data_IF_535981741884
#
_entry.id   IF_535981741884
#
_cell.length_a   1.000
_cell.length_b   1.000
_cell.length_c   1.000
_cell.angle_alpha   90.00
_cell.angle_beta   90.00
_cell.angle_gamma   90.00
#
_symmetry.space_group_name_H-M   'P 1'
#
loop_
_entity.id
_entity.type
_entity.pdbx_description
1 polymer ?
#
# COMPACT_ATOMS: atom_id res chain seq x y z
N UNK A 1 15.06 -7.78 28.38
CA UNK A 1 15.53 -6.30 27.33
C UNK A 1 15.58 -5.24 27.95
N UNK A 2 16.63 -4.38 27.83
CA UNK A 2 16.44 -2.98 27.51
C UNK A 2 16.69 -2.68 26.78
N UNK A 3 16.22 -1.29 25.87
CA UNK A 3 16.52 -0.81 24.83
C UNK A 3 16.35 1.32 25.54
N UNK A 4 17.58 1.79 24.75
CA UNK A 4 17.89 3.09 25.13
C UNK A 4 16.69 4.26 24.06
N UNK A 5 16.21 5.04 24.98
CA UNK A 5 14.91 6.09 24.05
C UNK A 5 15.96 6.01 22.87
N UNK A 6 16.84 6.56 22.30
CA UNK A 6 17.50 6.38 20.74
C UNK A 6 16.86 5.68 20.31
N UNK A 7 17.86 4.19 20.69
CA UNK A 7 17.66 2.98 19.98
C UNK A 7 15.47 2.75 19.66
N UNK A 8 15.24 3.02 20.15
CA UNK A 8 13.52 3.27 20.10
C UNK A 8 12.84 4.13 19.17
N UNK A 9 13.21 4.89 19.11
CA UNK A 9 13.30 6.20 17.96
C UNK A 9 13.21 5.85 16.48
N UNK A 10 14.41 5.10 16.65
CA UNK A 10 14.78 4.33 14.96
C UNK A 10 13.96 3.51 14.68
N UNK A 11 12.92 3.10 15.53
CA UNK A 11 11.64 1.87 15.30
C UNK A 11 9.93 2.93 14.63
N UNK A 12 10.71 4.25 15.17
CA UNK A 12 8.93 4.98 15.10
C UNK A 12 9.07 5.81 13.96
N UNK A 13 8.20 5.89 13.13
CA UNK A 13 7.85 6.51 12.12
C UNK A 13 6.42 7.51 12.38
N UNK A 14 6.73 8.58 12.41
CA UNK A 14 5.85 9.39 12.72
C UNK A 14 4.65 9.78 11.36
N UNK A 15 3.46 10.03 11.09
CA UNK A 15 2.36 9.79 9.87
C UNK A 15 2.92 10.81 8.99
N UNK A 16 3.32 12.65 9.50
CA UNK A 16 3.71 13.96 8.96
C UNK A 16 5.45 13.37 8.44
N UNK A 17 6.21 12.63 8.92
CA UNK A 17 7.14 12.38 8.20
C UNK A 17 7.15 11.15 7.22
N UNK A 18 6.52 10.68 6.72
CA UNK A 18 6.26 9.51 5.54
C UNK A 18 6.48 10.62 3.86
N UNK A 19 7.11 9.90 3.39
CA UNK A 19 7.82 10.33 2.04
C UNK A 19 7.10 9.12 0.92
N UNK A 20 6.49 9.71 -0.02
CA UNK A 20 6.13 9.13 -0.89
C UNK A 20 7.04 8.86 -2.06
N UNK A 21 6.98 7.95 -2.90
CA UNK A 21 7.25 7.08 -3.55
C UNK A 21 6.16 7.49 -5.01
N UNK A 22 6.44 8.41 -5.77
CA UNK A 22 5.51 8.07 -6.95
C UNK A 22 5.80 7.06 -8.31
N UNK A 23 6.90 6.38 -8.17
CA UNK A 23 7.34 5.59 -9.36
C UNK A 23 7.40 3.94 -9.01
N UNK A 24 6.79 3.84 -7.13
CA UNK A 24 6.72 2.51 -6.89
C UNK A 24 6.51 0.91 -7.92
N UNK A 25 5.56 1.21 -8.98
CA UNK A 25 4.98 0.10 -9.97
C UNK A 25 4.89 1.18 -11.05
N UNK A 26 4.86 -0.12 -12.18
CA UNK A 26 5.00 0.21 -13.29
C UNK A 26 3.99 1.09 -14.14
N UNK A 27 2.52 0.81 -13.15
CA UNK A 27 1.55 1.38 -13.70
C UNK A 27 1.42 2.58 -13.25
N UNK A 28 2.63 3.39 -12.09
CA UNK A 28 2.78 4.70 -12.31
C UNK A 28 2.96 5.49 -13.62
N UNK A 29 3.12 4.88 -15.00
CA UNK A 29 3.29 5.59 -15.81
C UNK A 29 1.61 5.81 -17.14
N UNK A 30 1.16 5.10 -16.28
CA UNK A 30 -0.55 4.45 -16.69
C UNK A 30 -1.10 5.59 -16.34
N UNK A 31 -2.38 6.49 -17.71
CA UNK A 31 -2.69 7.42 -17.22
C UNK A 31 -4.41 6.79 -15.85
N UNK A 32 -4.69 7.63 -15.26
CA UNK A 32 -5.58 6.95 -14.21
C UNK A 32 -5.05 6.41 -12.80
N UNK A 33 -3.33 6.24 -13.15
CA UNK A 33 -2.79 5.67 -12.29
C UNK A 33 -1.41 6.03 -11.83
N UNK A 34 -1.29 7.39 -12.63
CA UNK A 34 -0.42 8.22 -12.68
C UNK A 34 0.33 9.31 -11.17
N UNK A 35 -1.08 9.40 -10.22
CA UNK A 35 -1.02 10.17 -9.35
C UNK A 35 -1.13 9.29 -8.43
N UNK A 36 -0.42 8.06 -7.99
CA UNK A 36 -0.49 7.34 -6.69
C UNK A 36 0.64 7.50 -5.80
N UNK A 37 0.59 7.39 -4.95
CA UNK A 37 1.74 7.86 -3.93
C UNK A 37 2.01 6.55 -2.92
N UNK A 38 2.86 5.89 -3.21
CA UNK A 38 3.23 4.52 -1.85
C UNK A 38 4.10 4.73 -1.13
N UNK A 39 3.78 4.83 0.05
CA UNK A 39 4.76 4.63 0.96
C UNK A 39 5.29 3.45 1.52
N UNK A 40 6.67 3.33 1.67
CA UNK A 40 7.33 3.01 2.33
C UNK A 40 7.26 2.33 3.53
N UNK A 41 6.98 2.30 4.51
CA UNK A 41 7.07 2.41 5.95
C UNK A 41 7.91 1.01 6.77
N UNK A 42 7.19 0.15 6.61
CA UNK A 42 8.74 -1.02 7.53
C UNK A 42 8.62 -2.28 5.68
N UNK A 43 10.39 -2.09 6.16
CA UNK A 43 10.73 -3.27 4.96
C UNK A 43 10.65 -2.72 3.49
N UNK A 44 11.15 -3.06 3.15
CA UNK A 44 10.67 -2.76 0.91
C UNK A 44 9.88 -3.11 0.64
N UNK A 45 9.01 -4.22 0.96
CA UNK A 45 7.95 -4.61 0.65
C UNK A 45 8.13 -5.18 -1.10
N UNK A 46 6.43 -4.90 -1.84
CA UNK A 46 6.60 -5.26 -2.80
C UNK A 46 7.24 -4.47 -3.98
N UNK A 47 7.07 -2.78 -3.84
CA UNK A 47 7.66 -1.91 -4.41
C UNK A 47 8.48 -2.50 -5.76
N UNK A 48 8.70 -1.82 -7.15
CA UNK A 48 9.54 -2.12 -7.87
C UNK A 48 10.62 -0.72 -8.01
N UNK A 49 10.38 0.23 -7.25
CA UNK A 49 11.32 1.34 -7.57
C UNK A 49 12.44 1.00 -6.65
N UNK A 50 13.74 1.61 -7.10
CA UNK A 50 14.81 1.62 -6.02
C UNK A 50 14.77 3.27 -5.44
N UNK A 51 14.27 4.00 -6.16
CA UNK A 51 13.92 5.40 -5.72
C UNK A 51 13.13 5.31 -4.48
N UNK A 52 12.21 4.09 -3.80
CA UNK A 52 11.65 4.11 -2.46
C UNK A 52 12.64 4.76 -1.51
N UNK A 53 11.84 5.40 -0.36
CA UNK A 53 12.02 5.92 0.59
C UNK A 53 11.73 4.25 1.91
N UNK A 54 12.59 3.74 2.02
CA UNK A 54 12.36 3.02 3.46
C UNK A 54 11.89 3.28 4.85
N UNK A 55 11.27 3.75 5.30
CA UNK A 55 11.66 4.17 6.86
C UNK A 55 12.12 3.76 7.95
N UNK A 56 11.32 2.51 8.09
CA UNK A 56 12.30 1.64 9.42
C UNK A 56 12.65 0.40 8.05
N UNK A 57 13.77 0.26 8.01
CA UNK A 57 14.28 -0.98 7.56
C UNK A 57 14.07 -2.95 8.39
N UNK A 58 14.32 -2.59 9.43
CA UNK A 58 14.41 -3.34 10.42
C UNK A 58 12.96 -4.30 10.45
N UNK A 59 12.91 -5.42 9.60
CA UNK A 59 11.28 -5.94 9.65
C UNK A 59 10.90 -6.70 10.66
N UNK A 60 9.71 -7.01 11.17
CA UNK A 60 9.16 -8.10 12.30
C UNK A 60 8.96 -9.01 11.26
N UNK A 61 9.46 -9.45 10.44
CA UNK A 61 8.80 -10.30 9.67
C UNK A 61 7.35 -10.12 8.83
N UNK A 62 7.05 -9.08 8.51
CA UNK A 62 6.22 -8.74 7.81
C UNK A 62 6.82 -7.36 7.24
N UNK A 63 5.93 -6.63 6.04
CA UNK A 63 6.30 -5.59 5.79
C UNK A 63 5.03 -4.13 5.79
N UNK A 64 5.16 -3.14 5.98
CA UNK A 64 4.03 -2.15 6.20
C UNK A 64 4.14 -1.52 5.12
N UNK A 65 3.27 -1.29 4.13
CA UNK A 65 3.37 -0.06 2.84
C UNK A 65 1.79 0.85 3.65
N UNK A 66 2.13 2.04 2.45
CA UNK A 66 0.27 2.48 2.23
C UNK A 66 0.61 2.95 1.05
N UNK A 67 -0.63 3.24 0.51
CA UNK A 67 -0.80 4.11 -0.81
C UNK A 67 -2.30 5.01 -0.51
N UNK A 68 -1.80 6.30 -1.59
CA UNK A 68 -2.50 7.31 -1.33
C UNK A 68 -2.61 7.43 -2.79
N UNK A 69 -4.05 8.26 -3.54
CA UNK A 69 -4.53 8.39 -4.60
C UNK A 69 -5.79 9.15 -4.05
N UNK A 70 -5.45 10.52 -4.91
CA UNK A 70 -6.90 11.30 -5.19
C UNK A 70 -8.44 10.62 -6.18
N UNK A 71 -9.42 11.20 -5.41
CA UNK A 71 -10.42 10.94 -6.23
C UNK A 71 -10.93 10.49 -7.70
N UNK A 72 -10.68 8.76 -8.01
CA UNK A 72 -10.75 8.29 -9.57
C UNK A 72 -9.57 8.41 -9.78
N UNK A 73 -8.59 8.12 -9.18
CA UNK A 73 -7.38 7.27 -9.43
C UNK A 73 -7.21 5.94 -8.93
N UNK A 74 -7.20 5.19 -10.26
CA UNK A 74 -6.63 3.70 -9.84
C UNK A 74 -5.78 2.60 -9.41
N UNK A 75 -5.73 2.19 -9.10
CA UNK A 75 -4.69 1.20 -8.92
C UNK A 75 -5.15 -0.36 -10.10
N UNK A 76 -4.06 -0.34 -11.04
CA UNK A 76 -3.99 -1.63 -11.58
C UNK A 76 -4.59 -2.54 -11.31
N UNK A 77 -4.87 -3.32 -12.29
CA UNK A 77 -5.20 -5.17 -11.69
C UNK A 77 -3.80 -5.79 -11.67
N UNK A 78 -3.85 -6.42 -10.23
CA UNK A 78 -2.59 -7.29 -9.87
C UNK A 78 -2.72 -8.64 -9.20
N UNK A 79 -1.72 -9.42 -8.90
CA UNK A 79 -2.10 -9.79 -7.99
C UNK A 79 -0.49 -10.33 -7.48
N UNK A 80 -0.27 -10.78 -5.91
CA UNK A 80 0.62 -11.37 -5.34
C UNK A 80 0.95 -12.64 -5.31
N UNK A 81 1.84 -12.80 -5.13
CA UNK A 81 2.06 -13.93 -4.24
C UNK A 81 2.28 -14.19 -2.70
N UNK A 82 2.65 -13.13 -2.16
CA UNK A 82 2.49 -12.63 -0.72
C UNK A 82 1.27 -12.53 0.05
N UNK A 83 0.70 -12.84 1.35
CA UNK A 83 -0.03 -12.29 1.78
C UNK A 83 -0.30 -11.03 1.52
N UNK A 84 -1.71 -10.21 1.51
CA UNK A 84 -1.73 -8.58 1.48
C UNK A 84 -3.23 -8.56 2.32
N UNK A 85 -2.47 -7.61 3.25
CA UNK A 85 -4.30 -6.92 4.00
C UNK A 85 -4.07 -5.32 4.17
N UNK A 86 -5.33 -4.77 3.31
CA UNK A 86 -5.82 -3.56 3.52
C UNK A 86 -6.34 -3.19 4.71
N UNK A 87 -5.79 -2.16 5.58
CA UNK A 87 -6.76 -1.66 6.40
C UNK A 87 -7.11 0.40 6.26
N UNK A 88 -7.91 0.47 5.87
CA UNK A 88 -8.67 1.93 5.14
C UNK A 88 -8.30 2.91 6.49
N UNK A 89 -7.40 3.52 5.98
CA UNK A 89 -7.10 4.92 6.93
C UNK A 89 -8.27 5.80 6.70
N UNK A 90 -8.62 6.35 5.72
CA UNK A 90 -9.66 6.99 5.16
C UNK A 90 -9.70 7.06 3.93
N UNK A 91 -11.17 8.50 3.71
CA UNK A 91 -12.19 7.99 2.75
C UNK A 91 -12.73 6.74 2.43
N UNK A 92 -13.11 6.10 1.10
CA UNK A 92 -14.11 5.71 0.24
C UNK A 92 -13.45 5.08 -0.79
N UNK A 93 -13.11 3.56 -0.58
CA UNK A 93 -12.43 3.14 -1.47
C UNK A 93 -13.20 1.75 -2.49
N UNK A 94 -13.07 1.50 -3.59
CA UNK A 94 -13.57 0.80 -4.10
C UNK A 94 -12.67 -0.59 -4.60
N UNK A 95 -12.92 -1.89 -3.96
CA UNK A 95 -12.02 -2.84 -4.19
C UNK A 95 -12.90 -3.87 -5.56
N UNK A 96 -12.00 -4.12 -6.23
CA UNK A 96 -12.66 -4.77 -7.01
C UNK A 96 -11.61 -5.96 -7.52
N UNK A 97 -11.89 -7.49 -8.01
CA UNK A 97 -11.07 -8.59 -8.20
C UNK A 97 -11.64 -9.60 -9.04
N UNK A 98 -10.85 -10.32 -9.51
CA UNK A 98 -10.67 -11.42 -10.57
C UNK A 98 -10.36 -10.81 -11.61
N UNK A 99 -9.69 -12.33 -12.38
CA UNK A 99 -8.92 -12.37 -13.91
C UNK A 99 -9.10 -11.10 -14.71
N UNK A 100 -10.68 -10.56 -14.96
CA UNK A 100 -10.82 -9.52 -15.89
C UNK A 100 -11.10 -8.23 -14.81
N UNK A 101 -11.11 -8.87 -13.33
CA UNK A 101 -11.68 -7.18 -12.52
C UNK A 101 -13.11 -7.28 -12.47
N UNK A 102 -13.75 -8.18 -12.60
CA UNK A 102 -15.41 -8.35 -12.63
C UNK A 102 -16.13 -9.36 -11.89
N UNK A 103 -14.93 -10.54 -11.04
CA UNK A 103 -15.73 -11.28 -10.69
C UNK A 103 -16.60 -11.01 -9.01
N UNK A 104 -16.22 -9.75 -8.78
CA UNK A 104 -16.76 -8.89 -7.91
C UNK A 104 -16.23 -7.84 -7.35
N UNK A 105 -16.89 -6.96 -6.16
CA UNK A 105 -16.47 -5.43 -5.44
C UNK A 105 -17.01 -5.36 -4.65
N UNK A 106 -16.42 -4.58 -3.85
CA UNK A 106 -17.00 -3.59 -2.34
C UNK A 106 -16.31 -2.87 -2.33
N UNK A 107 -17.42 -2.02 -1.05
CA UNK A 107 -16.85 -0.98 -0.91
C UNK A 107 -16.62 -0.93 0.59
N UNK A 108 -15.50 -0.04 0.85
CA UNK A 108 -14.87 -0.33 2.36
C UNK A 108 -15.08 1.35 2.64
N UNK A 109 -14.86 2.08 3.77
CA UNK A 109 -14.80 2.80 4.65
C UNK A 109 -13.76 3.16 5.43
N UNK A 110 -13.53 3.86 6.68
CA UNK A 110 -12.58 4.51 6.95
C UNK A 110 -12.74 3.37 8.61
N UNK A 111 -11.56 2.55 8.23
CA UNK A 111 -11.31 1.51 9.66
C UNK A 111 -11.78 0.21 9.38
N UNK A 112 -12.25 0.19 8.03
CA UNK A 112 -12.41 -1.36 7.43
C UNK A 112 -11.07 -2.29 7.01
N UNK A 113 -11.30 -2.92 7.43
CA UNK A 113 -9.98 -4.24 6.89
C UNK A 113 -10.42 -5.35 6.09
N UNK A 114 -9.15 -4.91 5.06
CA UNK A 114 -9.73 -6.27 4.00
C UNK A 114 -8.35 -7.14 3.99
N UNK A 115 -8.58 -8.26 3.72
CA UNK A 115 -7.80 -9.67 3.72
C UNK A 115 -7.99 -10.64 2.53
N UNK A 116 -7.08 -9.77 1.28
CA UNK A 116 -7.38 -10.87 0.38
C UNK A 116 -6.28 -11.79 0.05
N UNK A 117 -7.11 -13.00 -0.46
CA UNK A 117 -6.08 -14.40 -0.98
C UNK A 117 -5.24 -14.13 -1.70
N UNK A 118 -3.87 -14.70 -1.86
CA UNK A 118 -2.86 -14.67 -2.72
C UNK A 118 -3.10 -14.95 -4.07
N UNK A 119 -2.33 -14.83 -5.39
CA UNK A 119 -2.68 -15.12 -6.19
C UNK A 119 -4.21 -14.81 -6.68
N UNK A 120 -4.83 -13.99 -6.05
CA UNK A 120 -6.15 -13.31 -6.75
C UNK A 120 -5.90 -12.13 -7.38
N UNK A 121 -6.29 -12.04 -8.59
CA UNK A 121 -5.94 -10.63 -9.13
C UNK A 121 -6.92 -9.83 -8.94
N UNK A 122 -6.83 -8.21 -8.18
CA UNK A 122 -7.18 -6.88 -7.55
C UNK A 122 -6.80 -6.30 -7.80
N UNK A 123 -7.63 -4.87 -7.93
CA UNK A 123 -7.45 -3.50 -8.03
C UNK A 123 -8.60 -2.97 -6.99
N UNK A 124 -7.64 -1.19 -6.93
CA UNK A 124 -8.38 -0.58 -6.01
C UNK A 124 -9.15 1.17 -6.38
N UNK A 125 -10.21 1.68 -6.49
CA UNK A 125 -10.03 2.70 -7.02
C UNK A 125 -10.41 3.98 -5.56
N UNK A 126 -9.80 4.91 -5.13
CA UNK A 126 -10.62 6.53 -4.44
C UNK A 126 -12.19 6.47 -5.25
N UNK A 127 -13.03 6.46 -4.45
CA UNK A 127 -13.91 7.09 -4.89
C UNK A 127 -14.67 8.05 -4.00
#
# INVERSE_FOLDING_TARGET
MQISQAEMEKRIVRYGELKPCRTAFIDAHTPGSNQKENFTIIGGGVSESADQHVHIKDTPGFNIGAAGQPPKCRNSLHSHRTAEVFFVLNGRWRFFWGRWGNAGEVVLEEGDIFNIPTGIFRGFDNI
#
